data_IF_916943894040
#
_entry.id   IF_916943894040
#
_cell.length_a   1.000
_cell.length_b   1.000
_cell.length_c   1.000
_cell.angle_alpha   90.00
_cell.angle_beta   90.00
_cell.angle_gamma   90.00
#
_symmetry.space_group_name_H-M   'P 1'
#
loop_
_entity.id
_entity.type
_entity.pdbx_description
1 polymer ?
#
# COMPACT_ATOMS: atom_id res chain seq x y z
N UNK A 1 11.34 7.26 -17.03
CA UNK A 1 10.51 6.22 -15.89
C UNK A 1 9.41 7.32 -14.84
N UNK A 2 7.99 7.03 -15.00
CA UNK A 2 7.23 7.56 -14.41
C UNK A 2 6.52 6.94 -13.21
N UNK A 3 7.00 7.10 -11.86
CA UNK A 3 6.96 6.90 -10.68
C UNK A 3 7.87 7.93 -9.75
N UNK A 4 7.88 8.92 -10.27
CA UNK A 4 7.80 9.62 -9.58
C UNK A 4 7.07 10.42 -8.70
N UNK A 5 6.99 10.87 -7.30
CA UNK A 5 5.62 11.76 -6.59
C UNK A 5 4.79 11.90 -6.63
N UNK A 6 3.92 10.71 -5.42
CA UNK A 6 2.84 10.54 -4.91
C UNK A 6 3.60 10.77 -3.59
N UNK A 7 4.07 10.93 -3.09
CA UNK A 7 4.86 10.90 -1.76
C UNK A 7 4.16 11.66 -0.94
N UNK A 8 2.66 12.26 -0.92
CA UNK A 8 2.02 12.87 0.01
C UNK A 8 0.54 12.04 -0.12
N UNK A 9 0.75 10.83 0.56
CA UNK A 9 -0.63 10.45 0.90
C UNK A 9 -1.25 10.50 2.11
N UNK A 10 -2.50 10.78 1.81
CA UNK A 10 -2.87 10.95 3.27
C UNK A 10 -3.91 9.44 3.26
N UNK A 11 -4.51 9.17 4.81
CA UNK A 11 -5.58 8.15 4.94
C UNK A 11 -6.48 7.96 3.91
N UNK A 12 -7.47 8.83 3.24
CA UNK A 12 -8.34 9.11 2.15
C UNK A 12 -7.99 8.88 0.93
N UNK A 13 -6.65 9.04 0.47
CA UNK A 13 -6.10 8.78 -0.48
C UNK A 13 -5.91 7.19 -1.08
N UNK A 14 -6.36 6.27 0.15
CA UNK A 14 -5.88 4.99 0.26
C UNK A 14 -7.12 4.11 0.29
N UNK A 15 -7.41 3.20 -1.04
CA UNK A 15 -7.94 2.50 -0.76
C UNK A 15 -7.52 0.94 -0.38
N UNK A 16 -7.89 0.30 0.95
CA UNK A 16 -7.18 -1.22 0.88
C UNK A 16 -8.57 -1.86 0.68
N UNK A 17 -8.58 -2.46 -0.43
CA UNK A 17 -9.69 -3.86 -0.55
C UNK A 17 -8.81 -5.37 0.02
N UNK A 18 -9.94 -5.90 0.90
CA UNK A 18 -9.17 -7.43 1.20
C UNK A 18 -9.54 -8.60 -0.16
N UNK A 19 -8.85 -9.11 -0.38
CA UNK A 19 -8.83 -10.28 -1.47
C UNK A 19 -8.90 -11.36 -0.85
N UNK A 20 -8.51 -11.64 0.54
CA UNK A 20 -8.22 -12.83 1.27
C UNK A 20 -8.83 -12.38 2.93
N UNK A 21 -8.61 -13.24 3.59
CA UNK A 21 -8.85 -13.13 5.17
C UNK A 21 -6.95 -12.86 5.50
N UNK A 22 -6.23 -13.13 4.38
CA UNK A 22 -4.76 -12.33 4.86
C UNK A 22 -4.24 -11.74 3.69
N UNK A 23 -4.66 -11.58 2.62
CA UNK A 23 -4.24 -10.54 1.58
C UNK A 23 -5.12 -9.02 1.63
N UNK A 24 -4.45 -8.11 1.18
CA UNK A 24 -5.40 -6.75 0.95
C UNK A 24 -4.53 -6.19 -0.19
N UNK A 25 -4.91 -5.37 -1.12
CA UNK A 25 -5.17 -4.96 -1.96
C UNK A 25 -5.04 -3.59 -1.72
N UNK A 26 -3.68 -2.88 -1.91
CA UNK A 26 -3.58 -1.25 -1.52
C UNK A 26 -3.55 -0.17 -2.92
N UNK A 27 -4.67 0.95 -2.89
CA UNK A 27 -5.08 1.48 -4.19
C UNK A 27 -4.63 3.22 -3.90
N UNK A 28 -4.05 3.86 -4.43
CA UNK A 28 -4.05 5.64 -4.80
C UNK A 28 -5.49 5.48 -5.18
N UNK A 29 -6.44 6.11 -4.50
CA UNK A 29 -7.63 6.20 -4.85
C UNK A 29 -7.51 7.45 -5.55
N UNK A 30 -6.92 8.47 -5.95
CA UNK A 30 -6.66 9.01 -6.76
C UNK A 30 -6.77 9.18 -8.64
N UNK A 31 -6.25 7.98 -8.90
CA UNK A 31 -5.88 7.39 -9.89
C UNK A 31 -7.17 6.46 -10.15
N UNK A 32 -7.76 6.35 -11.38
CA UNK A 32 -9.06 5.43 -11.46
C UNK A 32 -8.69 4.15 -11.06
N UNK A 33 -9.36 3.14 -10.52
CA UNK A 33 -9.22 1.68 -9.91
C UNK A 33 -8.74 0.84 -11.61
N UNK A 34 -9.38 1.09 -12.89
CA UNK A 34 -9.00 0.25 -14.21
C UNK A 34 -7.68 0.93 -14.91
N UNK A 35 -7.15 1.38 -14.33
CA UNK A 35 -5.68 2.25 -14.12
C UNK A 35 -4.63 1.19 -13.89
N UNK A 36 -3.76 0.40 -14.32
CA UNK A 36 -2.54 -0.23 -13.25
C UNK A 36 -1.60 0.75 -12.64
N UNK A 37 -1.78 2.15 -12.98
CA UNK A 37 -0.62 2.41 -11.56
C UNK A 37 -1.63 3.05 -10.62
N UNK A 38 -2.71 2.66 -10.58
CA UNK A 38 -3.49 2.81 -8.90
C UNK A 38 -2.70 1.92 -7.75
N UNK A 39 -2.26 0.78 -8.08
CA UNK A 39 -1.97 -0.22 -7.55
C UNK A 39 -0.53 0.43 -6.87
N UNK A 40 -0.42 0.39 -5.50
CA UNK A 40 0.87 0.76 -4.67
C UNK A 40 1.01 -0.59 -3.99
N UNK A 41 0.42 -1.41 -3.74
CA UNK A 41 1.16 -2.36 -3.14
C UNK A 41 0.08 -3.94 -2.63
N UNK A 42 0.93 -4.45 -1.39
CA UNK A 42 -0.08 -5.44 -1.11
C UNK A 42 0.36 -5.35 0.33
N UNK A 43 -0.65 -6.28 0.99
CA UNK A 43 -0.14 -6.76 1.86
C UNK A 43 -0.66 -7.90 2.38
N UNK A 44 -0.13 -9.00 3.07
CA UNK A 44 0.09 -10.57 3.26
C UNK A 44 0.32 -10.57 4.34
N UNK A 45 -0.75 -11.63 5.78
CA UNK A 45 -0.58 -12.00 7.07
C UNK A 45 -0.27 -13.41 7.17
N UNK A 46 1.22 -13.54 7.19
CA UNK A 46 1.90 -14.66 7.46
C UNK A 46 2.49 -14.68 8.72
N UNK A 47 2.13 -15.88 9.35
CA UNK A 47 2.50 -15.99 11.31
C UNK A 47 2.22 -15.13 11.93
N UNK A 48 1.31 -14.31 12.01
CA UNK A 48 0.74 -13.31 12.82
C UNK A 48 1.47 -12.08 12.46
N UNK A 49 2.59 -12.18 11.02
CA UNK A 49 3.11 -10.94 11.15
C UNK A 49 2.77 -10.39 9.79
N UNK A 50 2.23 -9.12 9.17
CA UNK A 50 1.65 -8.50 8.13
C UNK A 50 3.18 -7.86 7.12
N UNK A 51 2.84 -8.91 6.15
CA UNK A 51 4.45 -8.40 4.77
C UNK A 51 3.65 -7.31 4.15
N UNK A 52 4.14 -6.57 4.14
CA UNK A 52 4.19 -5.07 2.94
C UNK A 52 4.74 -5.05 1.54
N UNK A 53 4.53 -5.51 0.47
CA UNK A 53 5.06 -5.15 -0.80
C UNK A 53 4.99 -3.61 -1.42
N UNK A 54 5.34 -2.75 -1.61
CA UNK A 54 5.22 -1.72 -1.86
C UNK A 54 5.56 -1.51 -3.06
N UNK A 55 5.09 -1.34 -4.42
CA UNK A 55 5.28 -1.11 -5.83
C UNK A 55 6.21 0.46 -5.96
N UNK A 56 7.16 0.42 -5.33
CA UNK A 56 8.12 1.84 -6.02
C UNK A 56 9.26 1.02 -6.81
N UNK A 57 10.27 2.41 -7.09
CA UNK A 57 11.59 1.74 -7.58
C UNK A 57 12.69 1.93 -6.59
N UNK A 58 13.57 1.03 -6.07
CA UNK A 58 12.71 -0.36 -6.08
C UNK A 58 11.71 -0.80 -5.74
N UNK A 59 11.45 -2.24 -5.50
CA UNK A 59 10.23 -2.80 -4.82
C UNK A 59 10.77 -3.03 -3.82
N UNK A 60 9.93 -2.45 -3.06
CA UNK A 60 10.41 -2.70 -1.33
C UNK A 60 9.36 -3.76 -0.53
N UNK A 61 10.32 -4.12 0.74
CA UNK A 61 9.17 -5.35 1.19
C UNK A 61 9.40 -4.64 3.07
N UNK A 62 8.89 -4.68 3.97
CA UNK A 62 8.33 -4.63 4.84
C UNK A 62 7.81 -5.34 6.10
N UNK A 63 7.81 -5.36 7.17
CA UNK A 63 7.14 -6.47 8.16
C UNK A 63 6.14 -5.68 9.11
N UNK A 64 5.43 -5.61 9.70
CA UNK A 64 4.56 -4.90 10.94
C UNK A 64 3.69 -6.26 11.86
N UNK A 65 3.40 -5.50 12.53
CA UNK A 65 3.11 -6.44 13.82
C UNK A 65 1.51 -6.56 13.82
N UNK A 66 0.87 -5.23 13.22
CA UNK A 66 -0.61 -5.45 12.90
C UNK A 66 -0.71 -4.82 11.46
N UNK A 67 -1.97 -4.93 11.09
CA UNK A 67 -2.69 -4.67 9.72
C UNK A 67 -2.56 -2.83 9.60
N UNK A 68 -3.18 -2.72 10.53
CA UNK A 68 -3.25 -0.99 11.21
C UNK A 68 -1.61 -0.02 10.59
N UNK A 69 -0.35 -1.02 11.16
CA UNK A 69 0.35 -0.41 11.07
C UNK A 69 1.09 -0.29 9.50
N UNK A 70 0.70 -2.13 9.07
CA UNK A 70 1.09 -2.31 7.99
C UNK A 70 0.01 -0.96 6.85
N UNK A 71 -0.97 -0.58 7.16
CA UNK A 71 -1.79 0.18 6.26
C UNK A 71 -1.05 1.66 6.37
N UNK A 72 -0.86 2.14 7.39
CA UNK A 72 -0.25 3.26 7.78
C UNK A 72 1.35 3.35 6.89
N UNK A 73 2.01 2.24 6.51
CA UNK A 73 3.04 2.57 5.97
C UNK A 73 3.08 2.84 4.72
N UNK A 74 1.81 2.96 3.97
CA UNK A 74 1.32 3.89 2.37
C UNK A 74 1.38 5.10 2.59
N UNK A 75 0.86 5.76 3.92
CA UNK A 75 0.79 7.32 4.30
C UNK A 75 1.70 7.75 4.49
N UNK A 76 1.92 9.14 3.92
CA UNK A 76 3.10 10.03 3.89
C UNK A 76 2.63 11.24 4.10
N UNK A 77 3.15 11.90 5.34
CA UNK A 77 2.38 13.20 5.55
C UNK A 77 3.78 13.82 5.58
N UNK A 78 3.86 14.77 4.90
CA UNK A 78 4.92 15.81 4.40
C UNK A 78 4.64 16.66 5.91
N UNK A 79 5.50 16.85 6.75
CA UNK A 79 5.23 17.94 8.07
C UNK A 79 4.85 19.18 7.62
#
# INVERSE_FOLDING_TARGET
>A
MITGRLQNRTPDDIQVDALSSREWRICDNRIAQDNALSLIGFIDKHHGIYEVMEFIDPVEHSHFPSLETAISHFITTDP
#
